data_IF_847094778571
#
_entry.id   IF_847094778571
#
_cell.length_a   1.000
_cell.length_b   1.000
_cell.length_c   1.000
_cell.angle_alpha   90.00
_cell.angle_beta   90.00
_cell.angle_gamma   90.00
#
_symmetry.space_group_name_H-M   'P 1'
#
loop_
_entity.id
_entity.type
_entity.pdbx_description
1 polymer ?
#
# COMPACT_ATOMS: atom_id res chain seq x y z
N UNK A 1 7.35 -9.51 34.66
CA UNK A 1 6.48 -7.58 34.85
C UNK A 1 6.70 -6.91 33.54
N UNK A 2 5.44 -6.93 32.72
CA UNK A 2 5.87 -6.19 32.30
C UNK A 2 5.48 -4.45 32.17
N UNK A 3 6.33 -3.77 31.54
CA UNK A 3 6.66 -2.36 31.97
C UNK A 3 5.05 -1.88 31.33
N UNK A 4 4.63 -1.48 32.26
CA UNK A 4 3.50 -0.37 32.29
C UNK A 4 3.76 1.03 30.81
N UNK A 5 3.23 1.18 30.18
CA UNK A 5 3.09 2.24 29.43
C UNK A 5 3.40 3.48 30.03
N UNK A 6 4.48 3.99 30.20
CA UNK A 6 4.65 5.95 30.64
C UNK A 6 3.57 6.83 30.34
N UNK A 7 2.53 6.54 29.49
CA UNK A 7 1.33 7.15 28.74
C UNK A 7 0.44 6.82 28.13
N UNK A 8 -0.79 6.78 28.89
CA UNK A 8 -2.24 5.96 28.69
C UNK A 8 -2.39 6.39 27.22
N UNK A 9 -3.30 5.86 26.52
CA UNK A 9 -3.79 5.77 24.84
C UNK A 9 -5.16 6.77 25.18
N UNK A 10 -5.05 8.37 24.87
CA UNK A 10 -6.43 8.70 24.94
C UNK A 10 -6.97 8.23 23.34
N UNK A 11 -8.12 7.65 23.98
CA UNK A 11 -9.38 7.70 22.83
C UNK A 11 -10.29 8.59 21.97
N UNK A 12 -9.41 8.62 21.28
CA UNK A 12 -10.22 10.03 20.33
C UNK A 12 -11.44 9.55 19.22
N UNK A 13 -11.26 8.09 18.98
CA UNK A 13 -12.15 7.53 18.21
C UNK A 13 -12.45 6.26 18.84
N UNK A 14 -13.38 5.83 18.86
CA UNK A 14 -14.48 4.23 18.88
C UNK A 14 -13.81 2.85 18.36
N UNK A 15 -13.51 1.97 18.37
CA UNK A 15 -12.60 1.06 17.71
C UNK A 15 -13.41 0.44 16.42
N UNK A 16 -14.90 0.93 16.12
CA UNK A 16 -15.20 0.98 15.12
C UNK A 16 -14.66 2.06 14.33
N UNK A 17 -14.74 3.27 14.64
CA UNK A 17 -14.55 4.34 13.53
C UNK A 17 -12.84 4.04 13.67
N UNK A 18 -12.43 3.84 14.27
CA UNK A 18 -10.89 3.79 13.88
C UNK A 18 -10.41 2.62 12.49
N UNK A 19 -11.48 1.47 12.88
CA UNK A 19 -11.12 0.18 12.28
C UNK A 19 -11.87 0.63 10.48
N UNK A 20 -12.90 1.80 10.57
CA UNK A 20 -13.36 2.59 9.48
C UNK A 20 -12.06 3.14 8.78
N UNK A 21 -10.83 3.94 9.61
CA UNK A 21 -10.05 4.62 9.09
C UNK A 21 -8.94 4.08 8.96
N UNK A 22 -8.26 2.75 9.64
CA UNK A 22 -7.63 1.68 8.85
C UNK A 22 -7.74 1.28 7.56
N UNK A 23 -9.37 0.97 7.43
CA UNK A 23 -9.44 0.53 6.14
C UNK A 23 -9.42 1.44 4.86
N UNK A 24 -10.03 2.76 4.97
CA UNK A 24 -9.71 3.73 4.33
C UNK A 24 -7.85 3.57 3.69
N UNK A 25 -7.06 4.47 4.75
CA UNK A 25 -6.06 4.24 4.37
C UNK A 25 -5.15 3.05 3.99
N UNK A 26 -5.49 2.22 4.49
CA UNK A 26 -5.33 0.84 3.35
C UNK A 26 -5.38 0.95 2.11
N UNK A 27 -6.86 1.35 1.62
CA UNK A 27 -6.93 1.70 0.49
C UNK A 27 -6.17 2.51 -0.53
N UNK A 28 -6.38 3.64 0.09
CA UNK A 28 -5.04 4.58 -0.33
C UNK A 28 -3.64 4.38 -0.20
N UNK A 29 -2.83 3.91 1.13
CA UNK A 29 -1.47 3.31 0.99
C UNK A 29 -1.45 2.37 -0.45
N UNK A 30 -2.59 1.48 -0.97
CA UNK A 30 -2.15 0.40 -2.08
C UNK A 30 -2.44 0.81 -3.34
N UNK A 31 -3.51 1.90 -3.46
CA UNK A 31 -3.47 2.88 -4.74
C UNK A 31 -2.13 3.50 -4.55
N UNK A 32 -1.60 3.70 -3.75
CA UNK A 32 -0.06 4.67 -3.52
C UNK A 32 1.04 4.36 -3.94
N UNK A 33 1.13 2.98 -3.55
CA UNK A 33 2.07 1.78 -4.36
C UNK A 33 1.61 1.54 -5.23
N UNK A 34 0.69 1.22 -5.80
CA UNK A 34 0.37 0.88 -7.75
C UNK A 34 0.99 1.76 -8.41
N UNK A 35 1.01 3.38 -7.65
CA UNK A 35 1.50 4.37 -8.00
C UNK A 35 2.31 4.41 -8.70
N UNK A 36 3.62 3.79 -7.16
CA UNK A 36 4.75 3.73 -7.30
C UNK A 36 5.43 2.74 -8.52
N UNK A 37 4.38 2.06 -8.34
CA UNK A 37 5.22 0.40 -9.30
C UNK A 37 5.14 1.33 -11.06
N UNK A 38 3.73 2.09 -11.05
CA UNK A 38 3.66 2.65 -12.72
C UNK A 38 5.21 3.70 -12.61
N UNK A 39 4.84 4.42 -11.82
CA UNK A 39 6.44 5.07 -12.16
C UNK A 39 7.72 5.09 -12.44
N UNK A 40 7.96 3.73 -11.91
CA UNK A 40 9.26 3.16 -12.12
C UNK A 40 9.21 2.71 -13.11
N UNK A 41 8.39 2.02 -14.04
CA UNK A 41 8.08 1.82 -15.42
C UNK A 41 8.19 2.55 -16.09
N UNK A 42 7.22 4.15 -16.12
CA UNK A 42 7.48 4.82 -16.77
C UNK A 42 9.03 6.05 -16.73
N UNK A 43 10.06 4.87 -15.86
CA UNK A 43 11.10 5.69 -15.88
C UNK A 43 12.05 4.33 -16.70
N UNK A 44 11.62 3.70 -17.25
CA UNK A 44 11.91 2.31 -18.19
C UNK A 44 12.61 1.40 -17.43
N UNK A 45 12.20 1.12 -16.14
CA UNK A 45 12.41 -0.24 -15.33
C UNK A 45 11.98 -1.40 -16.05
N UNK A 46 12.69 -1.92 -16.09
CA UNK A 46 11.88 -3.62 -15.75
C UNK A 46 10.66 -3.69 -15.01
N UNK A 47 9.70 -4.71 -15.95
CA UNK A 47 8.62 -4.73 -14.41
C UNK A 47 9.02 -6.15 -13.43
N UNK A 48 10.48 -6.85 -12.77
CA UNK A 48 10.64 -7.41 -11.83
C UNK A 48 11.25 -6.58 -11.34
N UNK A 49 12.19 -5.49 -11.71
CA UNK A 49 12.69 -4.07 -10.77
C UNK A 49 12.18 -3.62 -10.27
N UNK A 50 10.49 -2.67 -10.89
CA UNK A 50 9.45 -2.11 -10.24
C UNK A 50 8.73 -2.72 -9.64
N UNK A 51 8.95 -4.39 -9.45
CA UNK A 51 7.49 -5.07 -8.44
C UNK A 51 8.41 -5.10 -7.22
N UNK A 52 9.98 -5.24 -7.11
CA UNK A 52 10.79 -5.56 -6.35
C UNK A 52 10.78 -4.42 -5.54
N UNK A 53 10.47 -3.08 -5.79
CA UNK A 53 10.77 -1.75 -5.43
C UNK A 53 9.75 -1.25 -4.21
N UNK A 54 8.24 -2.09 -4.77
CA UNK A 54 7.36 -1.71 -3.88
C UNK A 54 6.74 -3.35 -3.74
N UNK A 55 7.09 -4.46 -2.95
CA UNK A 55 7.50 -5.38 -1.83
C UNK A 55 6.40 -6.29 -3.15
N UNK A 56 5.96 -6.37 -4.09
CA UNK A 56 5.25 -6.97 -4.80
C UNK A 56 6.82 -8.57 -5.72
N UNK A 57 5.88 -9.61 -5.98
CA UNK A 57 6.24 -10.73 -6.59
C UNK A 57 6.35 -9.94 -8.45
N UNK A 58 6.71 -10.65 -9.32
CA UNK A 58 6.89 -10.64 -10.57
C UNK A 58 5.80 -10.53 -11.21
N UNK A 59 5.08 -12.00 -11.03
CA UNK A 59 3.66 -12.08 -11.48
C UNK A 59 2.59 -11.55 -10.76
N UNK A 60 2.65 -10.78 -10.07
CA UNK A 60 1.97 -9.35 -9.46
C UNK A 60 1.94 -8.36 -10.14
N UNK A 61 3.60 -7.96 -10.49
CA UNK A 61 3.39 -6.87 -11.16
C UNK A 61 3.29 -6.70 -12.55
N UNK A 62 3.21 -8.27 -13.08
CA UNK A 62 3.05 -8.51 -14.79
C UNK A 62 1.17 -7.90 -14.66
N UNK A 63 0.38 -8.47 -13.65
CA UNK A 63 -0.74 -8.44 -13.67
C UNK A 63 -1.61 -6.49 -13.19
N UNK A 64 -0.88 -6.11 -12.67
CA UNK A 64 -0.69 -4.81 -12.54
C UNK A 64 -0.32 -3.87 -13.73
N UNK A 65 0.42 -4.41 -14.38
CA UNK A 65 0.41 -4.18 -15.98
C UNK A 65 -0.59 -4.32 -17.00
N UNK A 66 -0.56 -5.49 -16.99
CA UNK A 66 -2.03 -5.92 -17.42
C UNK A 66 -3.21 -4.62 -17.54
N UNK A 67 -3.64 -4.67 -15.76
CA UNK A 67 -5.27 -3.72 -15.31
C UNK A 67 -4.75 -2.59 -15.32
N UNK A 68 -3.52 -1.59 -15.57
CA UNK A 68 -3.01 -0.44 -16.33
C UNK A 68 -3.71 -0.13 -17.40
N UNK A 69 -2.76 -0.53 -18.38
CA UNK A 69 -3.05 -0.55 -19.82
C UNK A 69 -4.65 -1.00 -20.55
N UNK A 70 -4.93 -1.30 -19.47
CA UNK A 70 -6.69 -1.57 -19.48
C UNK A 70 -7.62 -0.18 -19.14
N UNK A 71 -6.81 -0.18 -17.78
CA UNK A 71 -7.90 0.50 -17.01
C UNK A 71 -6.66 1.24 -16.08
N UNK A 72 -7.04 2.76 -15.34
CA UNK A 72 -6.37 3.43 -14.26
C UNK A 72 -6.64 2.14 -13.07
N UNK A 73 -6.02 2.42 -12.34
CA UNK A 73 -6.16 1.28 -11.00
C UNK A 73 -7.52 1.71 -9.92
#
# INVERSE_FOLDING_TARGET
MERRPEKEVVKWLTLEELNEEIRSRKVCAEVLRKLFFVKELYKGAAVLKAAKEVGVSKVIGYVWVEKWNKEVF
#
